data_IF_562002498158
#
_entry.id   IF_562002498158
#
_cell.length_a   1.000
_cell.length_b   1.000
_cell.length_c   1.000
_cell.angle_alpha   90.00
_cell.angle_beta   90.00
_cell.angle_gamma   90.00
#
_symmetry.space_group_name_H-M   'P 1'
#
loop_
_entity.id
_entity.type
_entity.pdbx_description
1 polymer ?
#
# COMPACT_ATOMS: atom_id res chain seq x y z
N UNK A 1 -3.87 14.01 32.55
CA UNK A 1 -3.12 13.65 33.55
C UNK A 1 -2.29 12.37 33.09
N UNK A 2 -0.48 13.30 33.41
CA UNK A 2 0.72 12.64 32.31
C UNK A 2 0.29 11.17 32.17
N UNK A 3 0.63 10.62 31.07
CA UNK A 3 1.20 9.51 30.91
C UNK A 3 2.80 9.49 29.61
N UNK A 4 3.24 10.68 29.98
CA UNK A 4 4.09 11.20 28.54
C UNK A 4 6.11 10.73 29.35
N UNK A 5 5.54 10.05 30.24
CA UNK A 5 7.15 9.36 31.23
C UNK A 5 6.99 8.05 30.65
N UNK A 6 6.34 7.41 30.30
CA UNK A 6 6.30 6.27 29.84
C UNK A 6 7.37 5.68 28.55
N UNK A 7 7.37 6.69 27.68
CA UNK A 7 7.74 6.29 26.72
C UNK A 7 9.12 7.08 26.55
N UNK A 8 10.03 7.43 27.37
CA UNK A 8 11.33 8.10 27.66
C UNK A 8 12.31 7.60 28.33
N UNK A 9 13.26 7.51 28.03
CA UNK A 9 14.52 7.18 28.18
C UNK A 9 14.92 8.09 29.61
N UNK A 10 14.70 7.77 30.72
CA UNK A 10 15.59 8.35 32.61
C UNK A 10 16.75 9.09 31.92
N UNK A 11 17.40 8.06 31.18
CA UNK A 11 18.37 8.13 30.99
C UNK A 11 19.43 8.53 29.95
N UNK A 12 19.66 9.26 28.80
CA UNK A 12 20.80 9.39 27.73
C UNK A 12 21.94 8.52 27.47
N UNK A 13 21.29 7.31 26.87
CA UNK A 13 22.45 6.48 26.97
C UNK A 13 21.96 5.43 24.95
N UNK A 14 23.32 5.97 24.21
CA UNK A 14 23.33 5.03 23.18
C UNK A 14 23.72 3.85 23.40
N UNK A 15 23.44 2.80 22.91
CA UNK A 15 23.77 1.73 22.55
C UNK A 15 24.50 0.86 21.57
N UNK A 16 25.77 1.30 21.10
CA UNK A 16 26.21 1.44 20.33
C UNK A 16 26.41 0.24 19.42
N UNK A 17 26.50 -0.88 20.22
CA UNK A 17 26.20 -2.15 19.62
C UNK A 17 24.91 -2.20 19.00
N UNK A 18 23.69 -1.98 19.29
CA UNK A 18 22.55 -2.08 18.59
C UNK A 18 22.83 -0.94 17.04
N UNK A 19 23.22 0.23 17.61
CA UNK A 19 23.14 1.44 16.43
C UNK A 19 24.04 0.96 15.26
N UNK A 20 25.51 0.66 15.88
CA UNK A 20 26.19 -0.44 14.81
C UNK A 20 25.73 -1.26 13.91
N UNK A 21 24.66 -2.73 14.65
CA UNK A 21 23.84 -3.23 13.73
C UNK A 21 23.03 -2.76 12.95
N UNK A 22 22.21 -1.63 13.60
CA UNK A 22 21.07 -1.11 12.83
C UNK A 22 21.58 0.04 11.44
N UNK A 23 22.92 0.12 11.69
CA UNK A 23 23.67 1.25 10.24
C UNK A 23 24.38 -0.09 9.25
N UNK A 24 24.28 -0.95 9.96
CA UNK A 24 25.00 -2.27 8.65
C UNK A 24 23.72 -2.57 8.20
N UNK A 25 22.12 -2.65 8.93
CA UNK A 25 21.08 -3.30 7.64
C UNK A 25 20.08 -1.84 7.28
N UNK A 26 21.00 -0.87 7.58
CA UNK A 26 20.36 0.47 6.47
C UNK A 26 20.30 0.08 5.50
N UNK A 27 18.66 0.04 4.85
CA UNK A 27 18.84 0.32 3.51
C UNK A 27 19.12 1.88 2.52
N UNK A 28 19.57 2.28 1.88
CA UNK A 28 19.97 3.54 1.17
C UNK A 28 18.62 4.55 1.21
N UNK A 29 18.96 5.73 1.19
CA UNK A 29 18.19 6.98 0.91
C UNK A 29 17.05 6.67 -0.26
N UNK A 30 17.29 5.82 -1.47
CA UNK A 30 16.66 6.04 -2.25
C UNK A 30 15.49 4.77 -2.24
N UNK A 31 16.41 3.86 -1.69
CA UNK A 31 15.42 2.40 -1.31
C UNK A 31 14.37 2.69 -0.19
N UNK A 32 14.44 3.77 0.61
CA UNK A 32 13.29 3.85 1.62
C UNK A 32 12.25 5.21 1.09
N UNK A 33 12.97 5.88 0.27
CA UNK A 33 11.94 6.57 -0.58
C UNK A 33 10.93 5.86 -1.44
N UNK A 34 11.72 5.18 -2.08
CA UNK A 34 10.81 3.85 -3.10
C UNK A 34 9.62 3.33 -2.07
N UNK A 35 10.43 2.33 -0.91
CA UNK A 35 9.50 1.86 -0.14
C UNK A 35 8.64 2.55 0.65
N UNK A 36 9.03 3.55 1.15
CA UNK A 36 7.93 4.79 1.44
C UNK A 36 6.65 5.15 0.73
N UNK A 37 7.18 5.56 -0.54
CA UNK A 37 6.41 5.73 -2.12
C UNK A 37 5.28 4.80 -1.99
N UNK A 38 5.90 3.22 -1.70
CA UNK A 38 5.04 1.94 -1.83
C UNK A 38 3.67 1.91 -0.91
N UNK A 39 4.48 2.16 0.83
CA UNK A 39 3.27 2.10 1.74
C UNK A 39 2.06 3.39 1.43
N UNK A 40 2.44 4.52 0.79
CA UNK A 40 1.88 5.61 1.29
C UNK A 40 0.39 5.20 -0.28
N UNK A 41 0.72 4.19 -0.36
CA UNK A 41 -0.34 3.74 -1.77
C UNK A 41 -1.42 3.46 -1.00
N UNK A 42 -0.83 2.39 -0.32
CA UNK A 42 -2.02 1.85 0.64
C UNK A 42 -2.59 2.37 2.02
N UNK A 43 -1.74 3.75 2.35
CA UNK A 43 -2.28 4.82 3.16
C UNK A 43 -3.70 5.36 2.80
N UNK A 44 -4.44 5.09 1.62
CA UNK A 44 -5.69 5.87 1.23
C UNK A 44 -6.78 4.85 1.32
N UNK A 45 -7.71 4.89 1.76
CA UNK A 45 -8.81 4.01 1.90
C UNK A 45 -9.56 3.58 0.78
N UNK A 46 -9.56 4.84 0.03
CA UNK A 46 -10.30 4.45 -1.41
C UNK A 46 -9.26 3.67 -2.16
N UNK A 47 -8.10 4.02 -1.96
CA UNK A 47 -7.23 2.86 -3.36
C UNK A 47 -7.05 1.66 -2.78
N UNK A 48 -7.02 1.61 -1.18
CA UNK A 48 -7.40 0.15 -0.92
C UNK A 48 -8.14 -0.66 -0.77
N UNK A 49 -9.74 0.12 -1.26
CA UNK A 49 -11.25 -0.40 -1.52
C UNK A 49 -10.42 -0.91 -2.94
N UNK A 50 -10.46 -0.35 -3.78
CA UNK A 50 -9.89 -0.92 -5.23
C UNK A 50 -8.55 -2.00 -5.06
N UNK A 51 -7.69 -1.88 -4.77
CA UNK A 51 -7.21 -2.91 -4.29
C UNK A 51 -7.58 -4.03 -4.16
N UNK A 52 -8.44 -4.23 -3.08
CA UNK A 52 -9.08 -5.29 -2.34
C UNK A 52 -10.58 -6.02 -3.47
N UNK A 53 -10.74 -5.14 -4.13
CA UNK A 53 -11.56 -5.53 -5.44
C UNK A 53 -11.26 -5.95 -6.37
N UNK A 54 -9.93 -6.16 -6.87
CA UNK A 54 -9.12 -6.14 -7.55
C UNK A 54 -8.32 -7.61 -7.33
N UNK A 55 -8.34 -7.82 -6.69
CA UNK A 55 -8.02 -9.62 -5.53
C UNK A 55 -8.75 -10.53 -5.79
N UNK A 56 -10.04 -9.95 -6.31
CA UNK A 56 -11.24 -10.95 -6.56
C UNK A 56 -11.24 -11.30 -7.97
N UNK A 57 -10.43 -10.80 -8.75
CA UNK A 57 -9.97 -11.11 -10.25
C UNK A 57 -9.78 -9.87 -11.18
N UNK A 58 -10.26 -9.49 -12.22
CA UNK A 58 -10.01 -8.50 -12.94
C UNK A 58 -10.97 -8.29 -13.23
N UNK A 59 -10.96 -6.30 -13.10
CA UNK A 59 -12.14 -5.49 -13.51
C UNK A 59 -12.09 -4.32 -14.03
N UNK A 60 -13.67 -3.93 -14.66
CA UNK A 60 -13.26 -2.79 -15.85
C UNK A 60 -13.50 -2.00 -15.03
N UNK A 61 -13.62 -0.60 -15.02
CA UNK A 61 -13.84 0.69 -14.47
C UNK A 61 -15.49 0.79 -14.11
N UNK A 62 -16.10 0.14 -14.66
CA UNK A 62 -17.93 -0.08 -14.25
C UNK A 62 -17.90 -0.66 -13.50
N UNK A 63 -17.32 -1.85 -12.96
CA UNK A 63 -17.09 -3.23 -12.51
C UNK A 63 -16.97 -2.66 -10.89
N UNK A 64 -15.76 -1.82 -11.23
CA UNK A 64 -15.39 -1.30 -9.81
C UNK A 64 -15.83 -0.12 -9.01
N UNK A 65 -16.52 1.15 -10.18
CA UNK A 65 -17.77 1.72 -9.66
C UNK A 65 -18.95 1.46 -9.27
N UNK A 66 -19.42 0.31 -9.42
CA UNK A 66 -20.55 -0.69 -9.07
C UNK A 66 -20.14 -0.94 -8.04
N UNK A 67 -19.54 -1.55 -7.66
CA UNK A 67 -18.74 -2.70 -6.42
C UNK A 67 -18.79 -1.40 -5.24
N UNK A 68 -18.09 -0.40 -5.64
CA UNK A 68 -17.22 0.52 -4.27
C UNK A 68 -18.51 1.25 -4.48
N UNK A 69 -19.51 1.57 -4.83
CA UNK A 69 -20.68 2.58 -4.78
C UNK A 69 -20.15 4.11 -5.34
N UNK A 70 -18.79 3.82 -5.64
CA UNK A 70 -17.95 5.76 -6.56
C UNK A 70 -18.38 5.93 -8.03
N UNK A 71 -17.68 7.10 -8.27
CA UNK A 71 -18.09 7.73 -9.66
C UNK A 71 -17.30 6.80 -10.43
N UNK A 72 -17.54 6.62 -11.82
CA UNK A 72 -16.54 5.98 -12.94
C UNK A 72 -14.87 7.01 -12.92
N UNK A 73 -15.65 8.59 -12.83
CA UNK A 73 -14.86 9.23 -13.31
C UNK A 73 -13.77 9.35 -11.90
N UNK A 74 -14.31 9.33 -10.81
CA UNK A 74 -13.17 9.25 -9.51
C UNK A 74 -12.31 7.47 -9.54
N UNK A 75 -12.65 6.16 -9.77
CA UNK A 75 -12.15 5.33 -9.89
C UNK A 75 -11.32 5.50 -10.71
N UNK A 76 -11.56 5.99 -12.31
CA UNK A 76 -10.31 6.31 -13.08
C UNK A 76 -9.51 7.21 -12.76
N UNK A 77 -9.89 8.16 -12.11
CA UNK A 77 -8.30 8.63 -11.40
C UNK A 77 -7.56 8.15 -10.62
N UNK A 78 -8.23 7.64 -9.48
CA UNK A 78 -7.51 6.88 -8.54
C UNK A 78 -6.99 5.27 -9.49
N UNK A 79 -7.58 4.48 -10.42
CA UNK A 79 -6.84 3.64 -11.31
C UNK A 79 -5.45 3.60 -11.80
N UNK A 80 -5.78 5.13 -12.39
CA UNK A 80 -4.30 5.99 -12.78
C UNK A 80 -3.38 6.40 -12.08
N UNK A 81 -3.21 6.70 -10.66
CA UNK A 81 -2.45 6.76 -9.74
C UNK A 81 -1.95 5.55 -9.26
N UNK A 82 -3.04 4.78 -9.11
CA UNK A 82 -2.70 3.23 -8.70
C UNK A 82 -1.12 2.51 -10.04
N UNK A 83 -1.82 2.81 -10.96
CA UNK A 83 -1.05 2.59 -12.04
C UNK A 83 1.11 3.23 -12.10
N UNK A 84 0.33 4.49 -12.12
CA UNK A 84 1.51 5.12 -12.08
C UNK A 84 2.67 4.85 -10.62
N UNK A 85 2.19 3.77 -9.47
CA UNK A 85 3.03 3.21 -8.15
C UNK A 85 2.75 2.23 -8.84
N UNK A 86 3.04 1.05 -9.55
CA UNK A 86 3.20 -0.19 -10.30
C UNK A 86 2.08 -1.18 -9.51
N UNK A 87 1.13 -0.36 -9.05
CA UNK A 87 -0.09 -1.79 -7.87
C UNK A 87 -0.80 -2.05 -8.88
N UNK A 88 -1.38 -1.55 -9.47
CA UNK A 88 -2.39 -1.59 -11.13
C UNK A 88 -1.89 -2.00 -12.33
N UNK A 89 -1.94 -3.11 -13.01
CA UNK A 89 -1.62 -3.00 -14.36
C UNK A 89 -3.79 -3.26 -15.15
N UNK A 90 -3.27 -3.41 -16.23
CA UNK A 90 -4.70 -3.03 -17.21
C UNK A 90 -4.29 -3.89 -18.81
N UNK A 91 -5.49 -4.43 -19.15
CA UNK A 91 -5.07 -5.20 -19.95
C UNK A 91 -7.07 -4.79 -21.37
N UNK A 92 -6.48 -5.14 -22.68
CA UNK A 92 -7.49 -4.43 -23.31
C UNK A 92 -8.42 -5.74 -24.12
N UNK A 93 -9.49 -6.07 -23.69
CA UNK A 93 -10.14 -7.01 -24.48
C UNK A 93 -11.30 -6.23 -25.29
N UNK A 94 -11.38 -6.64 -26.75
CA UNK A 94 -12.34 -5.73 -27.30
C UNK A 94 -12.88 -3.53 -26.83
N UNK A 95 -13.61 -4.22 -26.95
CA UNK A 95 -13.59 -2.06 -26.17
C UNK A 95 -13.21 -2.17 -24.75
N UNK A 96 -13.36 -3.29 -24.13
CA UNK A 96 -13.63 -2.75 -22.52
C UNK A 96 -11.75 -2.75 -22.05
N UNK A 97 -11.67 -2.47 -21.27
CA UNK A 97 -10.26 -1.90 -20.26
C UNK A 97 -10.19 -2.59 -19.34
N UNK A 98 -9.68 -3.93 -18.77
CA UNK A 98 -10.05 -4.89 -17.54
C UNK A 98 -8.79 -3.88 -16.74
N UNK A 99 -8.67 -3.93 -15.48
CA UNK A 99 -7.46 -3.69 -14.44
C UNK A 99 -7.28 -4.54 -13.41
N UNK A 100 -6.13 -5.45 -13.10
CA UNK A 100 -5.90 -6.43 -12.38
C UNK A 100 -4.96 -5.27 -11.32
N UNK A 101 -3.99 -6.28 -10.59
CA UNK A 101 -3.21 -5.85 -9.46
C UNK A 101 -1.95 -6.28 -10.31
N UNK A 102 -1.01 -5.58 -10.21
CA UNK A 102 0.19 -5.80 -10.97
C UNK A 102 0.90 -6.76 -10.99
N UNK A 103 1.41 -7.66 -9.92
CA UNK A 103 1.97 -8.90 -9.25
C UNK A 103 1.50 -9.24 -8.13
N UNK A 104 2.02 -10.84 -8.16
CA UNK A 104 1.61 -11.78 -6.72
C UNK A 104 2.03 -10.85 -5.77
N UNK A 105 3.35 -10.08 -5.58
CA UNK A 105 3.86 -9.53 -4.26
C UNK A 105 2.76 -8.43 -3.59
N UNK A 106 2.23 -8.01 -4.04
CA UNK A 106 0.86 -6.90 -3.77
C UNK A 106 -0.35 -7.83 -3.23
N UNK A 107 -1.04 -9.16 -4.27
CA UNK A 107 -1.65 -9.85 -3.34
C UNK A 107 -0.97 -10.12 -1.83
N UNK A 108 -0.21 -10.87 -2.12
CA UNK A 108 0.98 -11.30 -0.44
C UNK A 108 0.52 -9.94 -0.13
N UNK A 109 1.04 -9.11 -0.03
CA UNK A 109 1.11 -7.74 1.01
C UNK A 109 -0.21 -7.75 1.49
N UNK A 110 -1.59 -7.69 0.49
CA UNK A 110 -2.62 -7.21 1.07
C UNK A 110 -3.30 -8.32 2.16
N UNK A 111 -3.07 -9.54 1.53
CA UNK A 111 -3.23 -10.58 2.77
C UNK A 111 -2.77 -10.32 3.83
N UNK A 112 -1.51 -10.34 4.06
CA UNK A 112 -0.84 -10.32 5.25
C UNK A 112 -1.28 -9.14 6.25
N UNK A 113 -1.56 -8.04 5.40
CA UNK A 113 -1.78 -6.90 6.07
C UNK A 113 -3.62 -6.83 6.56
N UNK A 114 -4.01 -7.91 5.99
CA UNK A 114 -5.43 -8.34 6.45
C UNK A 114 -5.85 -9.14 7.68
N UNK A 115 -4.09 -9.98 7.88
CA UNK A 115 -4.42 -11.14 8.50
C UNK A 115 -4.35 -10.46 9.89
N UNK A 116 -2.84 -9.45 9.63
CA UNK A 116 -2.73 -8.59 10.64
C UNK A 116 -3.38 -7.58 11.62
N UNK A 117 -4.69 -7.22 10.56
CA UNK A 117 -5.75 -6.65 11.17
C UNK A 117 -6.54 -7.10 11.76
N UNK A 118 -7.10 -8.46 12.01
CA UNK A 118 -8.04 -9.31 12.26
C UNK A 118 -7.13 -10.41 13.48
N UNK A 119 -6.07 -10.06 13.64
CA UNK A 119 -5.48 -10.26 15.20
C UNK A 119 -5.74 -9.83 16.07
#
# INVERSE_FOLDING_TARGET
>A
MDNDREDRCDARIIHEERVEKAKKTALDSNEVKLLARFFKAFGDPTRLRILLALESGEMCVCDIAAALGITESAISHQLRHLRQLNLAANRREGTVLYYRLNDEHIEDVLQLALEHVHE
#
